data_IF_189291500912
#
_entry.id   IF_189291500912
#
_cell.length_a   1.000
_cell.length_b   1.000
_cell.length_c   1.000
_cell.angle_alpha   90.00
_cell.angle_beta   90.00
_cell.angle_gamma   90.00
#
_symmetry.space_group_name_H-M   'P 1'
#
loop_
_entity.id
_entity.type
_entity.pdbx_description
1 polymer ?
2 non-polymer ?
3 water ?
#
# COMPACT_ATOMS: atom_id res chain seq x y z
N UNK A 1 13.25 -12.58 5.55
CA UNK A 1 12.21 -13.31 6.26
C UNK A 1 10.89 -13.39 5.47
N UNK A 2 9.98 -14.24 5.92
CA UNK A 2 8.62 -14.22 5.38
C UNK A 2 7.77 -13.43 6.36
N UNK A 3 6.97 -12.50 5.86
CA UNK A 3 6.11 -11.70 6.72
C UNK A 3 4.63 -11.91 6.36
N UNK A 4 3.82 -12.30 7.33
CA UNK A 4 2.39 -12.48 7.10
C UNK A 4 1.66 -11.15 7.37
N UNK A 5 0.39 -11.07 7.01
CA UNK A 5 -0.26 -9.76 6.94
C UNK A 5 -1.40 -9.59 7.95
N UNK A 6 -1.39 -10.40 9.00
CA UNK A 6 -2.41 -10.28 10.03
C UNK A 6 -2.25 -8.96 10.79
N UNK A 7 -1.02 -8.43 10.80
CA UNK A 7 -0.73 -7.12 11.36
C UNK A 7 -0.08 -6.26 10.28
N UNK A 8 -0.02 -4.95 10.47
CA UNK A 8 0.73 -4.06 9.56
C UNK A 8 2.18 -4.55 9.42
N UNK A 9 2.68 -4.62 8.18
CA UNK A 9 4.06 -5.10 7.98
C UNK A 9 5.09 -4.01 8.23
N UNK A 10 5.33 -3.75 9.51
CA UNK A 10 6.24 -2.68 9.93
C UNK A 10 7.64 -3.22 10.11
N UNK A 11 8.62 -2.46 9.64
CA UNK A 11 10.00 -2.86 9.81
C UNK A 11 10.80 -1.68 10.31
N UNK A 12 12.00 -1.98 10.79
CA UNK A 12 12.86 -0.92 11.27
C UNK A 12 13.73 -0.46 10.11
N UNK A 13 13.84 0.85 9.92
CA UNK A 13 14.73 1.41 8.90
C UNK A 13 15.77 2.30 9.55
N UNK A 14 16.92 2.45 8.90
CA UNK A 14 17.89 3.47 9.29
C UNK A 14 18.14 4.34 8.07
N UNK A 15 18.01 5.64 8.26
CA UNK A 15 18.18 6.60 7.18
C UNK A 15 18.64 7.93 7.77
N UNK A 16 19.60 8.58 7.11
CA UNK A 16 20.14 9.84 7.57
C UNK A 16 20.63 9.78 9.01
N UNK A 17 21.21 8.64 9.37
CA UNK A 17 21.71 8.41 10.72
C UNK A 17 20.64 8.15 11.78
N UNK A 18 19.38 8.08 11.37
CA UNK A 18 18.26 7.99 12.31
C UNK A 18 17.49 6.67 12.20
N UNK A 19 16.96 6.20 13.32
CA UNK A 19 16.16 4.98 13.29
C UNK A 19 14.68 5.29 13.28
N UNK A 20 13.96 4.65 12.36
CA UNK A 20 12.51 4.83 12.23
C UNK A 20 11.82 3.51 11.91
N UNK A 21 10.51 3.49 12.08
CA UNK A 21 9.70 2.34 11.66
C UNK A 21 8.92 2.74 10.43
N UNK A 22 8.72 1.78 9.53
CA UNK A 22 8.03 2.07 8.28
C UNK A 22 7.27 0.86 7.79
N UNK A 23 6.24 1.12 7.00
CA UNK A 23 5.35 0.07 6.55
C UNK A 23 5.80 -0.40 5.18
N UNK A 24 6.01 -1.72 5.01
CA UNK A 24 6.31 -2.29 3.70
C UNK A 24 5.02 -2.20 2.87
N UNK A 25 5.07 -1.40 1.80
CA UNK A 25 3.84 -0.98 1.13
C UNK A 25 3.84 -1.30 -0.36
N UNK A 26 3.25 -2.42 -0.73
CA UNK A 26 3.22 -2.83 -2.15
C UNK A 26 2.28 -1.94 -2.97
N UNK A 27 1.46 -1.16 -2.27
CA UNK A 27 0.50 -0.29 -2.94
C UNK A 27 1.09 1.07 -3.24
N UNK A 28 2.36 1.23 -2.89
CA UNK A 28 3.07 2.48 -3.06
C UNK A 28 4.18 2.34 -4.12
N UNK A 29 4.14 3.17 -5.16
CA UNK A 29 5.18 3.12 -6.17
C UNK A 29 6.46 3.68 -5.55
N UNK A 30 6.31 4.80 -4.85
CA UNK A 30 7.44 5.53 -4.29
C UNK A 30 7.51 5.36 -2.77
N UNK A 31 8.64 5.76 -2.18
CA UNK A 31 8.83 5.71 -0.74
C UNK A 31 8.58 7.11 -0.14
N UNK A 32 7.75 7.17 0.88
CA UNK A 32 7.36 8.45 1.49
C UNK A 32 7.58 8.44 2.99
N UNK A 33 8.44 9.32 3.48
CA UNK A 33 8.72 9.37 4.91
C UNK A 33 8.20 10.66 5.50
N UNK A 34 7.74 10.60 6.75
CA UNK A 34 7.33 11.79 7.50
C UNK A 34 8.46 12.80 7.55
N UNK A 35 8.13 14.04 7.91
CA UNK A 35 9.15 15.08 7.98
C UNK A 35 10.33 14.66 8.84
N UNK A 36 11.51 14.75 8.24
CA UNK A 36 12.72 14.35 8.91
C UNK A 36 13.82 15.24 8.38
N UNK A 37 14.94 15.22 9.09
CA UNK A 37 16.11 15.97 8.67
C UNK A 37 17.00 15.11 7.79
N UNK A 38 17.01 15.41 6.49
CA UNK A 38 17.93 14.78 5.55
C UNK A 38 18.87 15.86 5.02
N UNK A 39 20.11 15.47 4.67
CA UNK A 39 21.18 16.42 4.35
C UNK A 39 21.18 17.07 2.95
N UNK A 40 21.04 16.28 1.88
CA UNK A 40 21.33 16.78 0.54
C UNK A 40 20.43 17.87 -0.04
N UNK A 41 20.54 18.08 -1.35
CA UNK A 41 19.59 18.95 -2.04
C UNK A 41 18.34 18.13 -2.37
N UNK A 42 17.20 18.78 -2.54
CA UNK A 42 15.95 18.12 -2.87
C UNK A 42 15.22 18.88 -3.96
N UNK A 43 14.19 18.25 -4.52
CA UNK A 43 13.34 18.90 -5.51
C UNK A 43 11.89 18.85 -5.04
N UNK A 44 11.11 19.89 -5.36
CA UNK A 44 9.66 19.84 -5.12
C UNK A 44 9.00 18.73 -5.94
N UNK A 45 8.00 18.10 -5.34
CA UNK A 45 7.19 17.11 -6.03
C UNK A 45 5.82 17.11 -5.38
N UNK A 46 4.79 16.76 -6.14
CA UNK A 46 3.47 16.61 -5.57
C UNK A 46 3.03 15.19 -5.83
N UNK A 47 2.48 14.52 -4.81
CA UNK A 47 2.07 13.14 -4.97
C UNK A 47 0.62 12.91 -4.54
N UNK A 48 -0.07 12.00 -5.23
CA UNK A 48 -1.47 11.77 -4.95
C UNK A 48 -1.75 10.46 -4.26
N UNK A 49 -2.65 10.50 -3.29
CA UNK A 49 -3.09 9.32 -2.59
C UNK A 49 -4.60 9.27 -2.55
N UNK A 50 -5.14 8.55 -1.57
CA UNK A 50 -6.57 8.31 -1.49
C UNK A 50 -7.43 9.56 -1.26
N UNK A 51 -6.96 10.52 -0.46
CA UNK A 51 -7.78 11.66 -0.10
C UNK A 51 -7.41 13.00 -0.73
N UNK A 52 -6.48 12.96 -1.68
CA UNK A 52 -6.01 14.17 -2.32
C UNK A 52 -4.51 14.14 -2.53
N UNK A 53 -3.87 15.29 -2.41
CA UNK A 53 -2.46 15.40 -2.71
C UNK A 53 -1.64 16.06 -1.59
N UNK A 54 -0.34 15.75 -1.54
CA UNK A 54 0.56 16.43 -0.63
C UNK A 54 1.81 16.90 -1.36
N UNK A 55 2.44 17.94 -0.82
CA UNK A 55 3.73 18.42 -1.32
C UNK A 55 4.83 17.67 -0.57
N UNK A 56 5.81 17.16 -1.29
CA UNK A 56 6.95 16.48 -0.66
C UNK A 56 8.26 17.01 -1.24
N UNK A 57 9.36 16.68 -0.58
CA UNK A 57 10.68 16.99 -1.13
C UNK A 57 11.27 15.68 -1.64
N UNK A 58 11.77 15.71 -2.87
CA UNK A 58 12.39 14.53 -3.46
C UNK A 58 13.91 14.47 -3.25
N UNK A 59 14.37 13.42 -2.56
CA UNK A 59 15.80 13.19 -2.38
C UNK A 59 16.21 11.97 -3.18
N UNK A 60 17.16 12.15 -4.08
CA UNK A 60 17.66 11.00 -4.84
C UNK A 60 18.93 10.41 -4.25
N UNK A 61 19.17 9.14 -4.60
CA UNK A 61 20.38 8.44 -4.23
C UNK A 61 20.61 8.49 -2.72
N UNK A 62 19.54 8.22 -1.98
CA UNK A 62 19.57 8.16 -0.52
C UNK A 62 19.83 6.73 -0.05
N UNK A 63 20.78 6.56 0.88
CA UNK A 63 21.02 5.25 1.44
C UNK A 63 20.03 4.99 2.57
N UNK A 64 19.35 3.86 2.50
CA UNK A 64 18.40 3.45 3.55
C UNK A 64 18.59 1.96 3.89
N UNK A 65 18.54 1.63 5.16
CA UNK A 65 18.62 0.24 5.57
C UNK A 65 17.22 -0.19 5.97
N UNK A 66 16.73 -1.26 5.34
CA UNK A 66 15.36 -1.69 5.56
C UNK A 66 15.40 -3.11 6.10
N UNK A 67 15.09 -3.25 7.39
CA UNK A 67 15.16 -4.55 8.06
C UNK A 67 16.52 -5.23 7.80
N UNK A 68 17.60 -4.46 7.86
CA UNK A 68 18.94 -5.01 7.69
C UNK A 68 19.45 -5.08 6.26
N UNK A 69 18.63 -4.68 5.30
CA UNK A 69 19.02 -4.70 3.90
C UNK A 69 19.28 -3.29 3.40
N UNK A 70 20.47 -3.05 2.88
CA UNK A 70 20.78 -1.75 2.33
C UNK A 70 20.21 -1.56 0.92
N UNK A 71 19.68 -0.36 0.68
CA UNK A 71 19.21 0.03 -0.65
C UNK A 71 19.56 1.49 -0.86
N UNK A 72 19.70 1.90 -2.12
CA UNK A 72 19.92 3.31 -2.42
C UNK A 72 18.89 3.72 -3.45
N UNK A 73 18.15 4.77 -3.16
CA UNK A 73 17.16 5.22 -4.12
C UNK A 73 16.52 6.52 -3.71
N UNK A 74 15.44 6.84 -4.39
CA UNK A 74 14.71 8.06 -4.12
C UNK A 74 13.80 7.94 -2.91
N UNK A 75 13.85 8.95 -2.07
CA UNK A 75 12.97 9.01 -0.92
C UNK A 75 12.23 10.33 -0.97
N UNK A 76 10.91 10.27 -0.81
CA UNK A 76 10.11 11.49 -0.72
C UNK A 76 9.85 11.81 0.76
N UNK A 77 9.98 13.08 1.10
CA UNK A 77 9.78 13.50 2.47
C UNK A 77 8.67 14.53 2.54
N UNK A 78 7.70 14.31 3.42
CA UNK A 78 6.59 15.23 3.56
C UNK A 78 5.51 14.68 4.47
N UNK A 79 4.36 15.36 4.50
CA UNK A 79 3.29 15.10 5.46
C UNK A 79 2.47 13.84 5.20
N UNK A 80 3.14 12.70 5.01
CA UNK A 80 2.47 11.41 5.01
C UNK A 80 2.12 11.03 6.46
N UNK A 81 0.94 10.42 6.67
CA UNK A 81 0.58 10.00 8.04
C UNK A 81 1.44 8.86 8.58
N UNK A 82 2.07 8.08 7.69
CA UNK A 82 2.88 6.94 8.08
C UNK A 82 4.08 6.84 7.14
N UNK A 83 5.22 6.42 7.66
CA UNK A 83 6.38 6.12 6.83
C UNK A 83 6.07 4.89 5.99
N UNK A 84 6.20 5.03 4.67
CA UNK A 84 5.88 3.92 3.78
C UNK A 84 7.04 3.59 2.84
N UNK A 85 7.43 2.32 2.79
CA UNK A 85 8.49 1.88 1.88
C UNK A 85 7.83 1.35 0.63
N UNK A 86 8.05 2.02 -0.51
CA UNK A 86 7.40 1.67 -1.76
C UNK A 86 8.18 0.69 -2.62
N UNK A 87 7.62 0.34 -3.78
CA UNK A 87 8.18 -0.72 -4.61
C UNK A 87 9.58 -0.38 -5.12
N UNK A 88 9.85 0.92 -5.30
CA UNK A 88 11.16 1.39 -5.74
C UNK A 88 12.31 0.85 -4.86
N UNK A 89 12.04 0.69 -3.58
CA UNK A 89 13.03 0.16 -2.65
C UNK A 89 12.77 -1.31 -2.34
N UNK A 90 11.51 -1.72 -2.38
CA UNK A 90 11.17 -3.13 -2.14
C UNK A 90 11.85 -4.08 -3.14
N UNK A 91 11.94 -3.66 -4.40
CA UNK A 91 12.58 -4.48 -5.42
C UNK A 91 14.07 -4.67 -5.10
N UNK A 92 14.69 -3.65 -4.51
CA UNK A 92 16.13 -3.71 -4.19
C UNK A 92 16.48 -4.72 -3.10
N UNK A 93 15.57 -4.93 -2.16
CA UNK A 93 15.82 -5.88 -1.09
C UNK A 93 15.23 -7.25 -1.43
N UNK A 94 14.74 -7.37 -2.66
CA UNK A 94 14.27 -8.64 -3.21
C UNK A 94 12.94 -9.09 -2.65
N UNK A 95 12.12 -8.12 -2.28
CA UNK A 95 10.86 -8.40 -1.62
C UNK A 95 9.78 -8.80 -2.62
N UNK A 96 9.08 -9.92 -2.36
CA UNK A 96 7.92 -10.23 -3.18
C UNK A 96 6.64 -10.70 -2.42
N UNK A 97 5.52 -10.83 -3.15
CA UNK A 97 4.26 -11.29 -2.57
C UNK A 97 4.10 -12.80 -2.76
N UNK A 98 5.03 -13.32 -3.56
CA UNK A 98 5.58 -14.69 -3.53
C UNK A 98 5.07 -15.87 -2.73
N UNK A 99 5.49 -17.03 -3.22
CA UNK A 99 5.35 -18.34 -2.60
C UNK A 99 6.54 -18.62 -1.67
N UNK B 1 0.62 -17.80 -6.58
CA UNK B 1 1.89 -17.64 -7.29
C UNK B 1 2.87 -16.71 -6.56
N UNK B 2 4.07 -16.58 -7.11
CA UNK B 2 4.99 -15.54 -6.67
C UNK B 2 4.74 -14.27 -7.48
N UNK B 3 4.75 -13.12 -6.82
CA UNK B 3 4.65 -11.86 -7.53
C UNK B 3 5.77 -10.91 -7.12
N UNK B 4 6.65 -10.55 -8.05
CA UNK B 4 7.67 -9.55 -7.76
C UNK B 4 7.09 -8.12 -7.92
N UNK B 5 7.90 -7.10 -7.62
CA UNK B 5 7.34 -5.77 -7.47
C UNK B 5 7.93 -4.73 -8.43
N UNK B 6 8.50 -5.21 -9.53
CA UNK B 6 9.06 -4.31 -10.53
C UNK B 6 7.93 -3.54 -11.20
N UNK B 7 6.73 -4.14 -11.18
CA UNK B 7 5.54 -3.49 -11.68
C UNK B 7 4.48 -3.51 -10.57
N UNK B 8 3.45 -2.68 -10.69
CA UNK B 8 2.31 -2.76 -9.76
C UNK B 8 1.76 -4.18 -9.70
N UNK B 9 1.53 -4.69 -8.48
CA UNK B 9 0.98 -6.03 -8.35
C UNK B 9 -0.52 -6.04 -8.57
N UNK B 10 -0.92 -5.99 -9.83
CA UNK B 10 -2.33 -5.94 -10.20
C UNK B 10 -2.85 -7.34 -10.46
N UNK B 11 -4.07 -7.61 -9.99
CA UNK B 11 -4.67 -8.91 -10.20
C UNK B 11 -6.11 -8.72 -10.66
N UNK B 12 -6.66 -9.79 -11.21
CA UNK B 12 -8.06 -9.76 -11.62
C UNK B 12 -8.93 -10.14 -10.43
N UNK B 13 -10.00 -9.39 -10.19
CA UNK B 13 -10.96 -9.77 -9.16
C UNK B 13 -12.33 -9.94 -9.78
N UNK B 14 -13.18 -10.74 -9.14
CA UNK B 14 -14.59 -10.81 -9.52
C UNK B 14 -15.38 -10.50 -8.26
N UNK B 15 -16.28 -9.53 -8.36
CA UNK B 15 -17.08 -9.10 -7.24
C UNK B 15 -18.41 -8.57 -7.76
N UNK B 16 -19.51 -8.97 -7.13
CA UNK B 16 -20.83 -8.47 -7.50
C UNK B 16 -21.16 -8.82 -8.94
N UNK B 17 -20.65 -9.97 -9.38
CA UNK B 17 -20.84 -10.42 -10.75
C UNK B 17 -20.00 -9.73 -11.82
N UNK B 18 -19.10 -8.83 -11.39
CA UNK B 18 -18.32 -7.99 -12.31
C UNK B 18 -16.82 -8.27 -12.23
N UNK B 19 -16.15 -8.13 -13.36
CA UNK B 19 -14.71 -8.31 -13.39
C UNK B 19 -13.98 -6.99 -13.32
N UNK B 20 -12.97 -6.93 -12.44
CA UNK B 20 -12.17 -5.72 -12.27
C UNK B 20 -10.71 -6.06 -12.00
N UNK B 21 -9.85 -5.05 -12.14
CA UNK B 21 -8.46 -5.17 -11.73
C UNK B 21 -8.22 -4.41 -10.44
N UNK B 22 -7.38 -4.96 -9.58
CA UNK B 22 -7.10 -4.32 -8.30
C UNK B 22 -5.65 -4.54 -7.90
N UNK B 23 -5.15 -3.63 -7.06
CA UNK B 23 -3.77 -3.63 -6.64
C UNK B 23 -3.67 -4.38 -5.32
N UNK B 24 -2.79 -5.38 -5.23
CA UNK B 24 -2.54 -6.06 -3.96
C UNK B 24 -1.75 -5.08 -3.08
N UNK B 25 -2.36 -4.68 -1.97
CA UNK B 25 -1.85 -3.52 -1.23
C UNK B 25 -1.56 -3.80 0.24
N UNK B 26 -0.30 -4.09 0.54
CA UNK B 26 0.07 -4.43 1.92
C UNK B 26 0.02 -3.20 2.82
N UNK B 27 -0.06 -2.02 2.21
CA UNK B 27 -0.08 -0.77 2.95
C UNK B 27 -1.48 -0.35 3.29
N UNK B 28 -2.45 -1.21 2.98
CA UNK B 28 -3.86 -0.92 3.17
C UNK B 28 -4.48 -1.90 4.17
N UNK B 29 -5.03 -1.40 5.26
CA UNK B 29 -5.67 -2.29 6.22
C UNK B 29 -6.96 -2.84 5.60
N UNK B 30 -7.71 -1.94 4.97
CA UNK B 30 -9.01 -2.26 4.38
C UNK B 30 -8.94 -2.40 2.86
N UNK B 31 -9.99 -2.96 2.27
CA UNK B 31 -10.12 -3.06 0.82
C UNK B 31 -11.04 -1.94 0.34
N UNK B 32 -10.57 -1.16 -0.64
CA UNK B 32 -11.34 -0.04 -1.17
C UNK B 32 -11.46 -0.15 -2.68
N UNK B 33 -12.70 -0.20 -3.16
CA UNK B 33 -12.95 -0.28 -4.58
C UNK B 33 -13.60 1.00 -5.09
N UNK B 34 -13.28 1.38 -6.32
CA UNK B 34 -13.91 2.53 -6.98
C UNK B 34 -15.42 2.31 -7.06
N UNK B 35 -16.15 3.40 -7.31
CA UNK B 35 -17.60 3.31 -7.38
C UNK B 35 -18.08 2.19 -8.31
N UNK B 36 -18.91 1.32 -7.76
CA UNK B 36 -19.43 0.18 -8.51
C UNK B 36 -20.80 -0.11 -7.93
N UNK B 37 -21.57 -0.93 -8.62
CA UNK B 37 -22.89 -1.33 -8.12
C UNK B 37 -22.78 -2.62 -7.31
N UNK B 38 -23.03 -2.53 -6.01
CA UNK B 38 -22.93 -3.67 -5.11
C UNK B 38 -24.25 -3.90 -4.38
N UNK B 39 -24.70 -5.17 -4.36
CA UNK B 39 -25.98 -5.56 -3.75
C UNK B 39 -26.12 -5.28 -2.26
N UNK B 40 -27.19 -4.59 -1.89
CA UNK B 40 -27.67 -4.60 -0.52
C UNK B 40 -27.31 -3.44 0.39
N UNK B 41 -27.35 -3.72 1.70
CA UNK B 41 -27.17 -2.70 2.73
C UNK B 41 -25.71 -2.34 2.93
N UNK B 42 -25.47 -1.12 3.41
CA UNK B 42 -24.12 -0.62 3.67
C UNK B 42 -24.18 0.45 4.74
N UNK B 43 -23.02 0.83 5.27
CA UNK B 43 -22.95 1.94 6.23
C UNK B 43 -21.93 2.98 5.78
N UNK B 44 -22.20 4.25 6.13
CA UNK B 44 -21.21 5.33 5.96
C UNK B 44 -19.93 5.04 6.72
N UNK B 45 -18.80 5.38 6.12
CA UNK B 45 -17.52 5.32 6.80
C UNK B 45 -16.63 6.39 6.19
N UNK B 46 -15.68 6.88 6.98
CA UNK B 46 -14.72 7.87 6.50
C UNK B 46 -13.37 7.22 6.63
N UNK B 47 -12.58 7.25 5.56
CA UNK B 47 -11.24 6.67 5.62
C UNK B 47 -10.16 7.67 5.19
N UNK B 48 -8.99 7.59 5.82
CA UNK B 48 -7.94 8.53 5.52
C UNK B 48 -6.74 7.90 4.86
N UNK B 49 -6.15 8.63 3.93
CA UNK B 49 -4.92 8.21 3.28
C UNK B 49 -3.96 9.36 3.20
N UNK B 50 -3.10 9.34 2.19
CA UNK B 50 -2.01 10.28 2.12
C UNK B 50 -2.43 11.77 2.03
N UNK B 51 -3.47 12.06 1.23
CA UNK B 51 -3.84 13.44 0.99
C UNK B 51 -5.08 13.97 1.70
N UNK B 52 -5.60 13.20 2.65
CA UNK B 52 -6.82 13.57 3.35
C UNK B 52 -7.79 12.41 3.48
N UNK B 53 -9.09 12.70 3.46
CA UNK B 53 -10.11 11.70 3.74
C UNK B 53 -11.16 11.58 2.63
N UNK B 54 -11.74 10.38 2.50
CA UNK B 54 -12.86 10.19 1.60
C UNK B 54 -14.00 9.48 2.30
N UNK B 55 -15.22 9.73 1.86
CA UNK B 55 -16.37 8.98 2.35
C UNK B 55 -16.55 7.73 1.50
N UNK B 56 -16.78 6.60 2.15
CA UNK B 56 -17.04 5.34 1.43
C UNK B 56 -18.28 4.67 1.98
N UNK B 57 -18.79 3.68 1.24
CA UNK B 57 -19.87 2.84 1.74
C UNK B 57 -19.27 1.52 2.19
N UNK B 58 -19.56 1.12 3.42
CA UNK B 58 -19.02 -0.14 3.94
C UNK B 58 -19.97 -1.32 3.75
N UNK B 59 -19.53 -2.29 2.95
CA UNK B 59 -20.31 -3.51 2.75
C UNK B 59 -19.62 -4.68 3.44
N UNK B 60 -20.36 -5.40 4.27
CA UNK B 60 -19.79 -6.53 5.00
C UNK B 60 -20.18 -7.87 4.38
N UNK B 61 -19.38 -8.89 4.69
CA UNK B 61 -19.61 -10.26 4.21
C UNK B 61 -19.85 -10.27 2.69
N UNK B 62 -18.95 -9.63 1.94
CA UNK B 62 -19.01 -9.63 0.48
C UNK B 62 -18.12 -10.70 -0.09
N UNK B 63 -18.65 -11.48 -1.04
CA UNK B 63 -17.82 -12.47 -1.70
C UNK B 63 -16.98 -11.79 -2.79
N UNK B 64 -15.69 -12.08 -2.77
CA UNK B 64 -14.77 -11.54 -3.74
C UNK B 64 -13.81 -12.63 -4.21
N UNK B 65 -13.55 -12.69 -5.50
CA UNK B 65 -12.58 -13.65 -5.99
C UNK B 65 -11.32 -12.90 -6.42
N UNK B 66 -10.19 -13.22 -5.79
CA UNK B 66 -8.97 -12.46 -6.03
C UNK B 66 -7.95 -13.41 -6.62
N UNK B 67 -7.67 -13.21 -7.91
CA UNK B 67 -6.75 -14.06 -8.66
C UNK B 67 -7.11 -15.55 -8.49
N UNK B 68 -8.41 -15.86 -8.57
CA UNK B 68 -8.87 -17.24 -8.44
C UNK B 68 -9.05 -17.73 -7.00
N UNK B 69 -8.77 -16.86 -6.04
CA UNK B 69 -8.97 -17.22 -4.64
C UNK B 69 -10.19 -16.54 -4.06
N UNK B 70 -11.14 -17.33 -3.58
CA UNK B 70 -12.34 -16.79 -2.96
C UNK B 70 -12.07 -16.31 -1.55
N UNK B 71 -12.65 -15.16 -1.20
CA UNK B 71 -12.59 -14.63 0.16
C UNK B 71 -13.92 -13.96 0.45
N UNK B 72 -14.27 -13.85 1.72
CA UNK B 72 -15.47 -13.11 2.07
C UNK B 72 -15.09 -12.12 3.15
N UNK B 73 -15.43 -10.86 2.93
CA UNK B 73 -15.16 -9.88 3.96
C UNK B 73 -15.72 -8.52 3.62
N UNK B 74 -15.25 -7.53 4.36
CA UNK B 74 -15.68 -6.14 4.20
C UNK B 74 -15.02 -5.47 3.00
N UNK B 75 -15.84 -4.83 2.18
CA UNK B 75 -15.32 -4.07 1.05
C UNK B 75 -15.84 -2.66 1.17
N UNK B 76 -14.96 -1.68 1.04
CA UNK B 76 -15.36 -0.28 1.07
C UNK B 76 -15.44 0.25 -0.37
N UNK B 77 -16.49 1.02 -0.65
CA UNK B 77 -16.71 1.52 -1.99
C UNK B 77 -16.79 3.03 -2.01
N UNK B 78 -15.96 3.66 -2.84
CA UNK B 78 -15.93 5.11 -2.87
C UNK B 78 -14.88 5.64 -3.83
N UNK B 79 -14.63 6.95 -3.75
CA UNK B 79 -13.75 7.66 -4.70
C UNK B 79 -12.25 7.44 -4.52
N UNK B 80 -11.82 6.18 -4.34
CA UNK B 80 -10.40 5.85 -4.43
C UNK B 80 -9.92 5.94 -5.88
N UNK B 81 -8.69 6.42 -6.09
CA UNK B 81 -8.18 6.49 -7.46
C UNK B 81 -7.88 5.11 -8.07
N UNK B 82 -7.69 4.10 -7.23
CA UNK B 82 -7.30 2.77 -7.68
C UNK B 82 -8.02 1.76 -6.81
N UNK B 83 -8.49 0.66 -7.40
CA UNK B 83 -9.03 -0.45 -6.62
C UNK B 83 -7.89 -1.09 -5.85
N UNK B 84 -8.06 -1.19 -4.53
CA UNK B 84 -6.98 -1.72 -3.70
C UNK B 84 -7.47 -2.88 -2.81
N UNK B 85 -6.78 -4.01 -2.87
CA UNK B 85 -7.08 -5.14 -1.98
C UNK B 85 -6.19 -5.04 -0.75
N UNK B 86 -6.80 -4.83 0.42
CA UNK B 86 -6.06 -4.65 1.66
C UNK B 86 -5.88 -5.92 2.48
N UNK B 87 -5.20 -5.80 3.63
CA UNK B 87 -4.76 -6.94 4.41
C UNK B 87 -5.91 -7.80 4.90
N UNK B 88 -7.07 -7.18 5.14
CA UNK B 88 -8.27 -7.92 5.54
C UNK B 88 -8.59 -9.08 4.59
N UNK B 89 -8.33 -8.88 3.30
CA UNK B 89 -8.59 -9.94 2.33
C UNK B 89 -7.32 -10.67 1.96
N UNK B 90 -6.17 -10.00 2.04
CA UNK B 90 -4.90 -10.63 1.74
C UNK B 90 -4.60 -11.83 2.65
N UNK B 91 -4.93 -11.70 3.93
CA UNK B 91 -4.72 -12.79 4.88
C UNK B 91 -5.56 -14.02 4.51
N UNK B 92 -6.73 -13.77 3.94
CA UNK B 92 -7.64 -14.87 3.60
C UNK B 92 -7.15 -15.74 2.44
N UNK B 93 -6.40 -15.14 1.51
CA UNK B 93 -5.89 -15.89 0.39
C UNK B 93 -4.47 -16.38 0.67
N UNK B 94 -4.01 -16.14 1.89
CA UNK B 94 -2.72 -16.67 2.35
C UNK B 94 -1.52 -15.90 1.81
N UNK B 95 -1.75 -14.63 1.48
CA UNK B 95 -0.73 -13.83 0.84
C UNK B 95 0.32 -13.35 1.83
N UNK B 96 1.61 -13.53 1.50
CA UNK B 96 2.72 -13.10 2.36
C UNK B 96 3.76 -12.21 1.64
N UNK B 97 4.53 -11.46 2.42
CA UNK B 97 5.69 -10.72 1.87
C UNK B 97 6.94 -11.53 2.21
N UNK B 98 7.88 -11.63 1.28
CA UNK B 98 9.13 -12.36 1.54
C UNK B 98 10.32 -11.65 0.92
N UNK B 99 11.43 -11.64 1.65
CA UNK B 99 12.69 -11.10 1.14
C UNK B 99 13.84 -11.64 2.00
#
# INVERSE_FOLDING_TARGET
>A
PQITLWQRPLVTIKIGGQLKEALLNTGADDTVLEEMSLPGRWKPKMIGGIGGFIKVRQYDQILIEICGHKAIGTVLVGPTPVNIIGRNLLTQIGCTLNF
>B
PQITLWQRPLVTIKIGGQLKEALLNTGADDTVLEEMSLPGRWKPKMIGGIGGFIKVRQYDQILIEICGHKAIGTVLVGPTPVNIIGRNLLTQIGCTLNF
#
